data_IF_307172912272
#
_entry.id   IF_307172912272
#
_cell.length_a   1.000
_cell.length_b   1.000
_cell.length_c   1.000
_cell.angle_alpha   90.00
_cell.angle_beta   90.00
_cell.angle_gamma   90.00
#
_symmetry.space_group_name_H-M   'P 1'
#
loop_
_entity.id
_entity.type
_entity.pdbx_description
1 polymer ?
#
# COMPACT_ATOMS: atom_id res chain seq x y z
N UNK A 1 -31.38 16.02 15.38
CA UNK A 1 -30.95 16.40 14.15
C UNK A 1 -31.40 15.09 13.05
N UNK A 2 -32.16 15.34 12.87
CA UNK A 2 -32.68 14.25 11.66
C UNK A 2 -31.98 14.56 10.19
N UNK A 3 -30.58 14.20 9.94
CA UNK A 3 -30.36 14.00 8.35
C UNK A 3 -31.02 13.18 7.43
N UNK A 4 -31.82 13.26 6.90
CA UNK A 4 -32.50 12.79 5.53
C UNK A 4 -31.59 12.21 5.14
N UNK A 5 -30.81 10.91 4.92
CA UNK A 5 -29.98 10.85 3.87
C UNK A 5 -30.36 10.37 2.27
N UNK A 6 -30.19 11.28 1.90
CA UNK A 6 -30.63 11.54 -0.04
C UNK A 6 -30.31 10.23 -0.43
N UNK A 7 -31.25 10.22 -1.19
CA UNK A 7 -31.70 8.89 -2.33
C UNK A 7 -30.00 8.40 -2.90
N UNK A 8 -30.14 9.80 -3.21
CA UNK A 8 -27.71 9.12 -3.71
C UNK A 8 -26.91 8.78 -2.90
N UNK A 9 -26.94 9.49 -1.98
CA UNK A 9 -26.13 8.85 -0.89
C UNK A 9 -25.84 6.68 -0.35
N UNK A 10 -27.01 6.97 -0.57
CA UNK A 10 -27.92 5.74 -0.24
C UNK A 10 -27.35 4.20 -1.28
N UNK A 11 -27.26 4.70 -2.40
CA UNK A 11 -26.67 4.31 -3.84
C UNK A 11 -25.32 4.04 -3.92
N UNK A 12 -24.71 5.28 -3.15
CA UNK A 12 -23.55 5.27 -3.39
C UNK A 12 -22.46 4.22 -2.08
N UNK A 13 -23.69 4.42 -0.85
CA UNK A 13 -22.77 3.52 -0.07
C UNK A 13 -23.10 2.11 -0.55
N UNK A 14 -24.33 1.60 -1.13
CA UNK A 14 -24.61 0.80 -1.57
C UNK A 14 -23.31 0.02 -2.62
N UNK A 15 -22.89 0.77 -3.62
CA UNK A 15 -22.21 0.55 -4.71
C UNK A 15 -20.70 -0.01 -4.10
N UNK A 16 -20.20 0.99 -2.98
CA UNK A 16 -19.18 1.16 -2.16
C UNK A 16 -19.30 -0.40 -1.50
N UNK A 17 -20.49 -0.83 -1.05
CA UNK A 17 -20.25 -2.15 -0.16
C UNK A 17 -20.18 -3.15 -1.27
N UNK A 18 -20.69 -3.15 -2.27
CA UNK A 18 -20.44 -4.37 -3.21
C UNK A 18 -19.50 -4.48 -3.98
N UNK A 19 -18.53 -3.25 -4.43
CA UNK A 19 -17.25 -3.33 -4.74
C UNK A 19 -16.57 -3.86 -3.67
N UNK A 20 -16.67 -3.18 -2.28
CA UNK A 20 -15.60 -3.89 -1.08
C UNK A 20 -15.73 -5.29 -0.64
N UNK A 21 -17.02 -5.96 -1.16
CA UNK A 21 -17.28 -7.57 -1.30
C UNK A 21 -16.57 -7.99 -2.46
N UNK A 22 -16.48 -7.75 -3.31
CA UNK A 22 -16.26 -8.04 -4.72
C UNK A 22 -14.31 -8.46 -4.47
N UNK A 23 -13.79 -6.89 -3.99
CA UNK A 23 -11.97 -6.81 -3.57
C UNK A 23 -12.40 -7.95 -2.58
N UNK A 24 -12.29 -8.10 -1.39
CA UNK A 24 -12.78 -9.24 -0.66
C UNK A 24 -12.41 -10.50 -1.00
N UNK A 25 -13.80 -11.13 -2.08
CA UNK A 25 -13.20 -11.89 -2.78
C UNK A 25 -12.57 -12.51 -3.30
N UNK A 26 -11.90 -11.21 -4.06
CA UNK A 26 -10.68 -11.79 -5.09
C UNK A 26 -9.62 -11.81 -3.72
N UNK A 27 -9.48 -11.55 -2.99
CA UNK A 27 -8.37 -11.69 -1.47
C UNK A 27 -8.48 -13.13 -1.42
N UNK A 28 -9.62 -13.39 -0.67
CA UNK A 28 -9.99 -14.87 -0.22
C UNK A 28 -9.65 -15.97 -1.21
N UNK A 29 -9.60 -15.79 -2.52
CA UNK A 29 -8.92 -17.19 -3.40
C UNK A 29 -6.96 -17.17 -3.16
N UNK A 30 -6.80 -16.52 -2.27
CA UNK A 30 -5.28 -16.59 -2.34
C UNK A 30 -4.78 -16.78 -0.48
N UNK A 31 -5.61 -15.85 -0.04
CA UNK A 31 -5.39 -15.88 1.58
C UNK A 31 -6.88 -16.51 2.18
N UNK A 32 -6.39 -17.83 3.14
CA UNK A 32 -7.46 -18.57 3.88
C UNK A 32 -7.17 -18.02 5.60
N UNK A 33 -8.30 -17.83 5.55
CA UNK A 33 -8.61 -17.29 7.80
C UNK A 33 -8.10 -15.96 8.09
N UNK A 34 -8.27 -15.25 7.31
CA UNK A 34 -7.89 -13.80 7.87
C UNK A 34 -9.07 -12.69 7.72
N UNK A 35 -9.78 -13.25 7.32
CA UNK A 35 -11.16 -12.26 7.18
C UNK A 35 -10.61 -11.05 7.99
N UNK A 36 -10.74 -11.15 9.26
CA UNK A 36 -10.99 -9.91 10.14
C UNK A 36 -9.82 -9.25 9.84
N UNK A 37 -8.62 -9.43 9.65
CA UNK A 37 -7.61 -8.53 9.01
C UNK A 37 -7.39 -7.97 7.67
N UNK A 38 -8.47 -8.91 6.94
CA UNK A 38 -8.78 -8.55 5.56
C UNK A 38 -9.33 -7.17 5.63
N UNK A 39 -10.82 -7.60 6.66
CA UNK A 39 -11.73 -6.24 7.10
C UNK A 39 -10.52 -4.69 7.38
N UNK A 40 -9.82 -4.52 8.42
CA UNK A 40 -9.07 -4.04 9.13
C UNK A 40 -8.07 -3.56 7.96
N UNK A 41 -8.07 -4.03 7.37
CA UNK A 41 -6.87 -3.75 6.35
C UNK A 41 -7.56 -2.51 5.29
N UNK A 42 -8.87 -2.80 4.84
CA UNK A 42 -9.89 -1.81 3.74
C UNK A 42 -10.05 -1.02 4.63
N UNK A 43 -10.89 -0.94 5.64
CA UNK A 43 -10.90 0.37 6.35
C UNK A 43 -10.00 1.23 6.60
N UNK A 44 -8.46 0.86 6.66
CA UNK A 44 -7.09 1.63 7.26
C UNK A 44 -7.48 2.06 5.49
N UNK A 45 -7.26 0.93 4.71
CA UNK A 45 -6.84 1.70 3.20
C UNK A 45 -8.20 3.11 3.05
N UNK A 46 -9.10 2.81 2.88
CA UNK A 46 -9.97 3.99 2.96
C UNK A 46 -10.06 4.96 3.54
N UNK A 47 -9.64 4.63 4.89
CA UNK A 47 -9.80 6.00 6.01
C UNK A 47 -8.22 6.68 5.72
N UNK A 48 -7.21 6.35 4.50
CA UNK A 48 -6.02 6.66 4.44
C UNK A 48 -5.07 6.73 5.62
N UNK A 49 -5.60 5.59 6.30
CA UNK A 49 -4.96 5.65 7.81
C UNK A 49 -3.34 4.28 7.34
N UNK A 50 -2.72 4.09 8.70
CA UNK A 50 -1.24 2.96 8.70
C UNK A 50 -2.02 1.74 9.31
N UNK A 51 -2.01 0.28 9.10
CA UNK A 51 -1.70 -0.28 10.15
C UNK A 51 -0.47 -0.91 11.15
N UNK A 52 -0.67 -1.44 11.52
CA UNK A 52 0.47 -2.21 12.41
C UNK A 52 0.33 -3.46 12.44
N UNK A 53 1.54 -4.49 11.99
CA UNK A 53 1.38 -5.59 12.12
C UNK A 53 2.11 -6.59 13.01
N UNK A 54 1.63 -6.78 14.08
CA UNK A 54 2.14 -7.39 15.26
C UNK A 54 1.72 -8.90 15.15
N UNK A 55 2.66 -9.91 15.27
CA UNK A 55 2.90 -11.44 14.81
C UNK A 55 3.61 -12.04 14.36
N UNK A 56 3.52 -13.22 14.93
CA UNK A 56 4.91 -14.24 14.35
C UNK A 56 5.24 -14.07 12.62
N UNK A 57 6.56 -14.02 12.31
CA UNK A 57 7.08 -14.56 11.06
C UNK A 57 6.33 -15.56 10.40
N UNK A 58 5.72 -15.52 9.05
CA UNK A 58 5.06 -16.52 8.18
C UNK A 58 3.62 -16.64 7.93
N UNK A 59 3.04 -15.61 8.89
CA UNK A 59 1.71 -14.97 8.83
C UNK A 59 0.92 -14.57 7.57
N UNK A 60 1.85 -15.34 6.15
CA UNK A 60 1.55 -14.52 5.00
C UNK A 60 1.37 -12.84 4.88
N UNK A 61 1.53 -12.05 6.03
CA UNK A 61 1.74 -10.87 5.84
C UNK A 61 1.98 -10.52 4.58
N UNK A 62 3.32 -10.56 4.18
CA UNK A 62 3.72 -10.06 2.83
C UNK A 62 2.75 -10.45 1.57
N UNK A 63 2.16 -11.43 1.78
CA UNK A 63 1.70 -12.27 0.61
C UNK A 63 0.31 -11.13 0.71
N UNK A 64 -0.33 -11.23 1.42
CA UNK A 64 -1.42 -10.54 1.79
C UNK A 64 -1.39 -8.49 1.26
N UNK A 65 -0.86 -8.42 1.35
CA UNK A 65 -0.52 -6.89 1.17
C UNK A 65 -0.38 -7.06 -0.54
N UNK A 66 0.79 -7.51 -0.70
CA UNK A 66 0.94 -8.13 -1.58
C UNK A 66 -0.06 -8.34 -2.77
N UNK A 67 -1.06 -9.19 -2.34
CA UNK A 67 -2.39 -9.62 -2.98
C UNK A 67 -3.37 -8.27 -3.01
N UNK A 68 -3.37 -8.04 -2.01
CA UNK A 68 -4.33 -6.43 -1.84
C UNK A 68 -4.19 -5.71 -2.67
N UNK A 69 -2.47 -5.13 -3.03
CA UNK A 69 -2.28 -4.29 -4.20
C UNK A 69 -2.33 -4.52 -5.95
N UNK A 70 -2.09 -6.00 -5.95
CA UNK A 70 -2.59 -6.80 -6.51
C UNK A 70 -4.01 -6.31 -7.77
N UNK A 71 -5.06 -6.92 -6.63
CA UNK A 71 -6.28 -6.77 -6.93
C UNK A 71 -7.09 -5.79 -7.03
N UNK A 72 -6.46 -4.10 -6.18
CA UNK A 72 -6.65 -3.00 -6.56
C UNK A 72 -5.88 -2.46 -7.62
N UNK A 73 -4.85 -3.24 -8.65
CA UNK A 73 -3.73 -2.62 -9.19
C UNK A 73 -3.18 -1.38 -8.87
N UNK A 74 -2.70 -1.47 -7.24
CA UNK A 74 -1.83 -0.21 -6.69
C UNK A 74 -0.35 -0.52 -6.97
N UNK A 75 0.20 0.35 -7.09
CA UNK A 75 2.02 -0.09 -7.21
C UNK A 75 2.46 -0.23 -5.63
N UNK A 76 3.17 -1.46 -5.50
CA UNK A 76 3.18 -1.76 -4.39
C UNK A 76 4.88 -2.21 -4.11
N UNK A 77 5.14 -1.49 -3.02
CA UNK A 77 6.78 -1.65 -2.65
C UNK A 77 7.18 -1.97 -1.07
N UNK A 78 8.29 -2.78 -1.03
CA UNK A 78 8.49 -3.70 0.05
C UNK A 78 10.05 -3.09 0.56
N UNK A 79 9.70 -2.38 1.86
CA UNK A 79 10.67 -2.06 2.53
C UNK A 79 11.30 -2.85 3.97
N UNK A 80 12.77 -3.63 3.81
CA UNK A 80 13.15 -4.23 4.87
C UNK A 80 13.76 -3.25 5.97
N UNK A 81 13.07 -3.17 6.93
CA UNK A 81 14.20 -2.01 7.89
C UNK A 81 15.56 -3.01 8.39
N UNK A 82 16.24 -2.24 8.67
CA UNK A 82 17.63 -2.70 9.19
C UNK A 82 18.59 -1.59 10.10
N UNK A 83 19.34 -2.10 11.01
CA UNK A 83 19.85 -0.99 11.53
C UNK A 83 21.21 -0.18 11.08
N UNK A 84 21.11 -0.46 9.57
CA UNK A 84 21.75 0.42 9.14
C UNK A 84 21.35 1.21 8.09
N UNK A 85 20.16 1.11 7.53
CA UNK A 85 18.94 1.64 6.68
C UNK A 85 18.90 3.08 6.70
N UNK A 86 19.36 4.43 5.82
CA UNK A 86 19.79 5.22 5.67
C UNK A 86 18.05 5.63 5.39
N UNK A 87 18.18 7.01 6.01
CA UNK A 87 16.80 7.79 5.56
C UNK A 87 16.62 8.10 3.92
N UNK A 88 17.99 8.28 3.24
CA UNK A 88 18.05 8.61 1.50
C UNK A 88 17.66 7.07 0.95
N UNK A 89 17.93 5.93 1.53
CA UNK A 89 17.43 4.73 1.31
C UNK A 89 15.74 4.60 1.00
N UNK A 90 14.95 5.20 1.95
CA UNK A 90 13.55 4.73 1.79
C UNK A 90 13.04 6.28 0.63
N UNK A 91 13.64 7.06 1.31
CA UNK A 91 13.42 8.63 0.68
C UNK A 91 13.87 8.98 -1.22
N UNK A 92 14.94 8.30 -1.37
CA UNK A 92 15.68 8.41 -2.44
C UNK A 92 17.10 9.27 -2.68
N UNK A 93 17.46 9.76 -3.46
CA UNK A 93 18.56 10.15 -3.92
C UNK A 93 18.72 11.05 -4.66
N UNK A 94 19.89 12.21 -4.65
CA UNK A 94 20.50 12.62 -6.07
C UNK A 94 21.25 12.14 -6.52
N UNK A 95 21.44 12.13 -8.11
CA UNK A 95 22.57 11.64 -8.64
C UNK A 95 23.40 12.34 -9.49
N UNK A 96 24.51 12.58 -9.28
CA UNK A 96 25.04 13.51 -10.35
C UNK A 96 25.62 12.70 -11.52
N UNK A 97 24.50 12.59 -12.78
CA UNK A 97 25.02 11.79 -13.78
C UNK A 97 25.54 13.11 -15.03
N UNK A 98 26.07 12.11 -15.44
CA UNK A 98 27.43 12.36 -16.41
C UNK A 98 26.96 12.28 -18.17
N UNK A 99 26.28 12.81 -18.87
CA UNK A 99 26.10 12.86 -20.10
C UNK A 99 27.82 12.27 -20.92
N UNK A 100 27.55 11.02 -21.63
CA UNK A 100 28.81 10.87 -22.06
C UNK A 100 29.35 11.27 -23.42
N UNK A 101 28.42 11.67 -24.18
CA UNK A 101 28.20 12.38 -25.19
C UNK A 101 28.64 14.01 -25.26
N UNK A 102 28.02 14.53 -24.50
CA UNK A 102 28.17 16.14 -24.41
C UNK A 102 29.00 16.28 -22.95
N UNK A 103 29.45 15.66 -22.00
CA UNK A 103 29.72 15.87 -21.08
C UNK A 103 29.88 16.53 -19.71
N UNK A 104 28.76 17.17 -20.04
CA UNK A 104 27.41 17.87 -19.22
C UNK A 104 27.24 16.91 -17.98
N UNK A 105 27.17 18.05 -16.83
CA UNK A 105 26.89 17.41 -15.62
C UNK A 105 25.37 17.74 -15.42
N UNK A 106 24.56 16.92 -14.85
CA UNK A 106 23.10 17.16 -14.29
C UNK A 106 23.11 16.45 -12.88
N UNK A 107 22.00 16.80 -12.37
CA UNK A 107 21.98 16.40 -10.83
C UNK A 107 20.46 15.37 -11.39
N UNK A 108 20.07 14.46 -10.95
CA UNK A 108 19.34 13.61 -11.33
C UNK A 108 18.95 12.82 -9.92
N UNK A 109 17.46 13.29 -9.83
CA UNK A 109 16.84 12.27 -8.18
C UNK A 109 16.28 11.23 -8.68
N UNK A 110 16.59 10.40 -7.71
CA UNK A 110 15.96 9.17 -7.98
C UNK A 110 15.23 8.86 -6.67
N UNK A 111 13.78 8.13 -7.13
CA UNK A 111 12.80 8.08 -6.04
C UNK A 111 13.36 6.83 -5.66
N UNK A 112 12.47 6.87 -4.20
CA UNK A 112 13.06 6.05 -2.84
C UNK A 112 11.67 5.27 -2.66
N UNK A 113 11.98 3.96 -2.41
CA UNK A 113 10.76 2.89 -1.89
C UNK A 113 9.42 3.36 -1.84
N UNK A 114 9.60 4.83 -0.87
CA UNK A 114 8.45 5.34 -0.11
C UNK A 114 7.35 5.58 -1.65
N UNK A 115 7.87 5.76 -2.51
CA UNK A 115 7.34 6.24 -3.78
C UNK A 115 6.15 5.43 -4.62
N UNK A 116 4.88 4.91 -3.49
CA UNK A 116 4.57 4.21 -3.69
C UNK A 116 3.39 4.06 -3.85
N UNK A 117 1.95 3.53 -4.24
CA UNK A 117 0.31 3.50 -3.44
C UNK A 117 0.25 2.88 -1.59
N UNK A 118 1.20 1.12 -1.94
CA UNK A 118 1.29 0.74 -0.44
C UNK A 118 2.54 0.45 -0.60
N UNK A 119 3.26 0.53 1.09
CA UNK A 119 4.53 0.20 1.56
C UNK A 119 3.95 -0.67 2.26
N UNK A 120 5.21 -2.06 2.46
CA UNK A 120 5.29 -3.01 3.70
C UNK A 120 6.74 -2.66 4.02
N UNK A 121 6.46 -1.88 5.28
CA UNK A 121 7.46 -2.16 6.25
C UNK A 121 7.86 -3.26 7.19
N UNK A 122 8.62 -3.82 6.34
CA UNK A 122 9.12 -5.24 7.32
C UNK A 122 10.20 -5.04 8.16
N UNK A 123 9.99 -5.42 9.35
CA UNK A 123 11.13 -5.31 10.66
C UNK A 123 11.68 -4.26 11.01
N UNK A 124 10.17 -3.48 11.28
CA UNK A 124 10.36 -2.49 11.99
C UNK A 124 10.44 -2.01 13.58
#
# INVERSE_FOLDING_TARGET
MNTEISGDDLALAREFYETKERVKGEISKVIVGQETVIEDLLIALFSKGHCLFVGVPGLAKTLLVNTLAKVLKLRFKRIQFTPDLMPSDITGTEILYKDRNTGERDFRFIEGPVFANIILADEI
#
